data_IF_528019632502
#
_entry.id   IF_528019632502
#
_cell.length_a   1.000
_cell.length_b   1.000
_cell.length_c   1.000
_cell.angle_alpha   90.00
_cell.angle_beta   90.00
_cell.angle_gamma   90.00
#
_symmetry.space_group_name_H-M   'P 1'
#
loop_
_entity.id
_entity.type
_entity.pdbx_description
1 polymer ?
#
# COMPACT_ATOMS: atom_id res chain seq x y z
N UNK A 1 1.67 2.35 -12.57
CA UNK A 1 2.94 2.89 -13.81
C UNK A 1 3.73 1.90 -14.16
N UNK A 2 4.31 1.79 -14.87
CA UNK A 2 5.26 0.55 -14.99
C UNK A 2 6.47 0.67 -13.92
N UNK A 3 6.77 -0.83 -12.87
CA UNK A 3 7.47 -0.70 -12.01
C UNK A 3 9.02 -0.61 -12.86
N UNK A 4 9.70 0.56 -12.17
CA UNK A 4 11.18 0.70 -12.34
C UNK A 4 11.90 0.65 -11.10
N UNK A 5 12.06 -0.33 -10.33
CA UNK A 5 12.47 -0.23 -9.17
C UNK A 5 12.08 -1.74 -8.40
N UNK A 6 13.48 -2.22 -7.13
CA UNK A 6 13.07 -3.27 -6.87
C UNK A 6 13.53 -3.18 -5.18
N UNK A 7 12.67 -3.68 -4.49
CA UNK A 7 12.96 -3.50 -3.06
C UNK A 7 13.60 -5.17 -3.09
N UNK A 8 14.94 -5.62 -2.31
CA UNK A 8 15.04 -7.06 -1.91
C UNK A 8 14.92 -6.99 -0.17
N UNK A 9 14.21 -8.08 0.21
CA UNK A 9 14.49 -8.49 1.84
C UNK A 9 15.46 -8.80 1.99
N UNK A 10 15.28 -9.42 3.48
CA UNK A 10 16.28 -10.35 3.96
C UNK A 10 17.06 -11.35 3.44
N UNK A 11 15.76 -12.15 2.93
CA UNK A 11 15.83 -13.47 2.20
C UNK A 11 15.41 -13.64 0.94
N UNK A 12 15.98 -12.34 0.36
CA UNK A 12 16.02 -12.48 -1.02
C UNK A 12 14.99 -12.47 -1.84
N UNK A 13 13.73 -12.37 -1.54
CA UNK A 13 12.58 -11.90 -2.14
C UNK A 13 12.42 -10.41 -2.59
N UNK A 14 12.72 -10.26 -3.76
CA UNK A 14 12.02 -8.94 -4.59
C UNK A 14 10.77 -8.40 -4.69
N UNK A 15 10.61 -7.38 -4.83
CA UNK A 15 9.34 -6.45 -4.79
C UNK A 15 9.92 -5.33 -5.76
N UNK A 16 9.00 -5.77 -7.07
CA UNK A 16 9.14 -4.79 -7.93
C UNK A 16 8.21 -3.77 -7.06
N UNK A 17 8.69 -2.30 -7.83
CA UNK A 17 7.54 -1.37 -7.07
C UNK A 17 8.02 0.22 -8.22
N UNK A 18 6.96 1.22 -8.15
CA UNK A 18 7.11 2.64 -8.08
C UNK A 18 6.88 3.39 -7.18
N UNK A 19 7.54 4.86 -7.42
CA UNK A 19 7.77 5.55 -6.15
C UNK A 19 7.46 6.65 -6.54
N UNK A 20 6.46 7.54 -6.06
CA UNK A 20 6.14 9.33 -6.59
C UNK A 20 6.22 10.04 -5.08
N UNK A 21 6.37 11.76 -5.19
CA UNK A 21 6.19 12.16 -3.71
C UNK A 21 5.66 13.30 -4.55
N UNK A 22 4.85 13.74 -3.30
CA UNK A 22 4.48 15.48 -3.47
C UNK A 22 4.78 16.18 -2.41
N UNK A 23 4.71 17.93 -2.05
CA UNK A 23 5.02 18.14 -1.19
C UNK A 23 4.35 17.84 0.45
N UNK A 24 3.65 17.06 0.15
CA UNK A 24 2.24 16.54 1.50
C UNK A 24 2.93 14.93 1.50
N UNK A 25 2.64 13.94 0.87
CA UNK A 25 3.65 12.88 1.18
C UNK A 25 4.38 12.26 -0.22
N UNK A 26 4.71 10.98 0.60
CA UNK A 26 5.10 9.67 -0.25
C UNK A 26 4.06 9.14 -0.96
N UNK A 27 4.45 7.80 -2.03
CA UNK A 27 3.59 6.86 -2.03
C UNK A 27 4.67 6.06 -3.23
N UNK A 28 3.76 4.87 -2.55
CA UNK A 28 5.04 3.30 -2.90
C UNK A 28 3.45 2.55 -3.43
N UNK A 29 4.13 1.94 -4.85
CA UNK A 29 3.18 1.05 -5.27
C UNK A 29 3.81 0.44 -5.88
N UNK A 30 3.46 -1.09 -5.06
CA UNK A 30 4.51 -1.88 -4.75
C UNK A 30 3.61 -3.76 -5.09
N UNK A 31 4.34 -4.23 -6.26
CA UNK A 31 3.86 -5.83 -6.53
C UNK A 31 4.02 -6.84 -5.30
N UNK A 32 2.93 -7.54 -4.99
CA UNK A 32 2.93 -8.45 -4.04
C UNK A 32 2.13 -9.37 -4.12
N UNK A 33 2.68 -10.44 -4.14
CA UNK A 33 1.63 -12.15 -3.98
C UNK A 33 1.37 -12.05 -2.39
N UNK A 34 -0.01 -12.09 -2.09
CA UNK A 34 -0.33 -12.27 -0.99
C UNK A 34 -2.26 -12.62 -0.58
N UNK A 35 -1.83 -13.93 -0.12
CA UNK A 35 -3.37 -14.88 0.80
C UNK A 35 -3.72 -15.64 -0.74
N UNK A 36 -2.72 -16.35 -1.42
CA UNK A 36 -3.27 -16.82 -2.47
C UNK A 36 -3.25 -15.90 -3.82
N UNK A 37 -3.47 -14.27 -3.86
CA UNK A 37 -3.40 -13.91 -4.66
C UNK A 37 -2.77 -12.33 -5.45
N UNK A 38 -2.51 -12.21 -6.62
CA UNK A 38 -1.63 -10.72 -6.95
C UNK A 38 -2.09 -9.80 -6.76
N UNK A 39 -1.22 -9.09 -6.34
CA UNK A 39 -2.12 -7.13 -6.26
C UNK A 39 -1.27 -6.51 -5.62
N UNK A 40 -1.55 -4.94 -5.72
CA UNK A 40 -0.40 -4.04 -5.82
C UNK A 40 -0.87 -3.41 -4.25
N UNK A 41 0.53 -3.44 -3.45
CA UNK A 41 0.71 -2.73 -1.62
C UNK A 41 0.62 -1.38 -2.54
N UNK A 42 -0.54 -0.32 -1.78
CA UNK A 42 0.03 1.12 -1.76
C UNK A 42 0.42 1.87 -0.66
N UNK A 43 0.93 2.42 -0.53
CA UNK A 43 1.83 3.31 0.58
C UNK A 43 1.90 4.74 0.70
N UNK A 44 0.71 5.42 1.60
CA UNK A 44 0.97 6.68 1.55
C UNK A 44 1.39 6.86 3.05
N UNK A 45 1.86 8.18 3.24
CA UNK A 45 1.59 8.83 4.67
C UNK A 45 1.11 8.46 5.83
N UNK A 46 -0.40 8.35 5.18
CA UNK A 46 -1.82 8.57 6.10
C UNK A 46 -2.11 7.08 6.47
N UNK A 47 -1.69 5.85 5.50
CA UNK A 47 -2.51 4.49 5.21
C UNK A 47 -1.82 4.11 3.95
N UNK A 48 -2.44 2.76 3.90
CA UNK A 48 -1.94 2.07 3.23
C UNK A 48 -3.28 0.64 3.01
N UNK A 49 -3.19 0.68 1.45
CA UNK A 49 -4.30 -0.93 0.94
C UNK A 49 -3.33 -1.93 0.02
N UNK A 50 -4.23 -2.74 -0.27
CA UNK A 50 -4.13 -3.36 -1.23
C UNK A 50 -4.76 -4.14 -2.21
N UNK A 51 -4.55 -3.48 -3.30
CA UNK A 51 -5.85 -3.98 -4.35
C UNK A 51 -5.08 -5.22 -5.78
N UNK A 52 -6.51 -5.80 -5.16
CA UNK A 52 -6.36 -7.50 -5.68
C UNK A 52 -6.96 -7.20 -7.25
N UNK A 53 -5.59 -7.92 -7.97
CA UNK A 53 -5.86 -8.03 -9.22
C UNK A 53 -6.79 -9.09 -10.09
N UNK A 54 -7.12 -9.94 -9.14
CA UNK A 54 -8.49 -10.72 -9.72
C UNK A 54 -9.73 -10.13 -9.62
N UNK A 55 -10.29 -9.43 -8.62
CA UNK A 55 -11.53 -8.87 -8.19
C UNK A 55 -11.98 -6.91 -8.09
N UNK A 56 -10.64 -6.79 -8.23
CA UNK A 56 -10.68 -5.27 -7.87
C UNK A 56 -10.83 -4.69 -6.37
N UNK A 57 -11.06 -5.44 -5.51
CA UNK A 57 -11.44 -5.24 -4.17
C UNK A 57 -9.70 -4.98 -3.19
N UNK A 58 -10.03 -4.46 -2.30
CA UNK A 58 -9.09 -3.46 -1.52
C UNK A 58 -9.15 -4.16 -0.23
N UNK A 59 -8.00 -4.62 0.28
CA UNK A 59 -7.52 -4.91 1.65
C UNK A 59 -7.13 -3.42 2.15
N UNK A 60 -8.26 -2.71 2.83
CA UNK A 60 -7.70 -1.40 3.62
C UNK A 60 -7.33 -1.71 4.98
N UNK A 61 -6.32 -1.29 5.27
CA UNK A 61 -5.46 -1.28 6.85
C UNK A 61 -5.56 0.06 7.33
N UNK A 62 -6.00 0.37 8.70
CA UNK A 62 -6.57 1.82 9.20
C UNK A 62 -5.00 2.02 10.63
N UNK A 63 -3.88 1.34 9.26
CA UNK A 63 -2.62 1.50 10.01
C UNK A 63 -2.18 2.72 9.32
N UNK A 64 -1.11 3.54 10.06
CA UNK A 64 -0.50 4.54 9.18
C UNK A 64 0.95 4.72 9.16
N UNK A 65 1.76 4.50 8.07
CA UNK A 65 3.38 4.65 8.36
C UNK A 65 3.58 5.37 8.92
N UNK A 66 3.04 6.67 9.09
CA UNK A 66 3.74 7.90 9.81
C UNK A 66 3.09 7.44 11.37
N UNK A 67 2.56 6.84 11.83
CA UNK A 67 2.95 6.56 13.15
C UNK A 67 3.95 5.62 14.02
N UNK A 68 4.57 5.02 12.85
CA UNK A 68 5.83 4.43 13.00
C UNK A 68 7.21 5.13 12.67
N UNK A 69 6.85 5.91 11.30
CA UNK A 69 7.70 6.76 11.10
C UNK A 69 7.79 8.11 10.61
N UNK A 70 7.62 8.67 11.53
CA UNK A 70 6.60 10.38 12.14
C UNK A 70 7.62 10.87 11.02
N UNK A 71 7.63 12.27 10.62
CA UNK A 71 7.90 13.51 9.98
C UNK A 71 9.02 12.36 8.60
N UNK A 72 8.95 11.50 8.10
CA UNK A 72 9.87 11.22 6.74
C UNK A 72 8.90 11.67 5.54
N UNK A 73 9.82 12.40 5.01
CA UNK A 73 9.71 12.70 3.41
C UNK A 73 9.30 11.54 2.41
N UNK A 74 10.56 10.48 2.80
CA UNK A 74 10.68 9.10 2.20
C UNK A 74 10.76 8.18 3.28
N UNK A 75 10.19 7.15 3.18
CA UNK A 75 10.46 5.67 3.69
C UNK A 75 11.91 5.09 3.13
N UNK A 76 12.80 4.75 3.80
CA UNK A 76 14.06 3.79 3.51
C UNK A 76 13.22 2.59 3.07
N UNK A 77 14.16 1.84 2.33
CA UNK A 77 13.80 0.69 2.32
C UNK A 77 13.54 -0.36 3.39
N UNK A 78 14.39 -0.30 4.46
CA UNK A 78 14.20 -1.06 5.30
C UNK A 78 12.79 -0.68 5.90
N UNK A 79 12.41 0.47 6.42
CA UNK A 79 10.95 0.70 6.25
C UNK A 79 10.22 0.78 6.14
N UNK A 80 9.66 0.45 4.62
CA UNK A 80 9.19 -0.13 3.72
C UNK A 80 9.01 -1.98 4.06
N UNK A 81 9.98 -2.27 4.27
CA UNK A 81 10.20 -4.20 4.37
C UNK A 81 9.78 -4.03 6.01
N UNK A 82 9.91 -3.16 6.81
CA UNK A 82 9.46 -3.13 8.20
C UNK A 82 7.87 -2.86 8.17
N UNK A 83 7.36 -2.07 7.50
CA UNK A 83 5.90 -1.52 7.69
C UNK A 83 4.71 -2.82 7.04
N UNK A 84 5.64 -3.41 5.70
CA UNK A 84 5.04 -4.46 4.78
C UNK A 84 5.14 -5.75 6.02
N UNK A 85 6.20 -6.00 6.76
CA UNK A 85 5.58 -6.90 7.98
C UNK A 85 4.99 -6.58 8.99
N UNK A 86 4.75 -5.19 9.08
CA UNK A 86 3.82 -5.19 10.52
C UNK A 86 2.22 -5.23 9.63
N UNK A 87 2.41 -4.82 8.69
CA UNK A 87 0.77 -5.14 7.56
C UNK A 87 0.41 -6.68 7.91
N UNK A 88 1.44 -7.57 7.29
CA UNK A 88 1.07 -9.02 7.92
C UNK A 88 0.67 -9.26 8.87
N UNK A 89 1.73 -9.14 10.09
CA UNK A 89 1.24 -9.29 11.60
C UNK A 89 -0.04 -8.79 12.19
N UNK A 90 -0.35 -8.06 11.25
CA UNK A 90 -1.90 -7.13 11.57
C UNK A 90 -3.02 -7.37 10.43
N UNK A 91 -2.63 -8.53 9.44
CA UNK A 91 -3.50 -8.88 8.61
C UNK A 91 -5.17 -8.90 9.01
N UNK A 92 -5.27 -9.29 10.08
CA UNK A 92 -6.26 -9.33 10.95
C UNK A 92 -7.54 -8.39 11.32
N UNK A 93 -7.17 -7.20 11.12
CA UNK A 93 -7.47 -5.73 11.45
C UNK A 93 -7.66 -5.29 10.06
N UNK A 94 -7.73 -5.94 8.82
CA UNK A 94 -7.84 -5.45 7.57
C UNK A 94 -9.15 -5.22 7.16
N UNK A 95 -9.65 -4.43 6.28
CA UNK A 95 -10.87 -4.50 5.96
C UNK A 95 -10.84 -4.95 4.30
N UNK A 96 -11.78 -6.03 3.85
CA UNK A 96 -12.04 -6.04 2.50
C UNK A 96 -12.98 -5.25 2.27
N UNK A 97 -12.39 -4.52 1.03
CA UNK A 97 -13.89 -3.38 0.47
C UNK A 97 -14.20 -3.67 -0.94
N UNK A 98 -15.21 -4.61 -1.42
CA UNK A 98 -15.35 -4.39 -2.85
C UNK A 98 -15.62 -3.63 -3.61
N UNK A 99 -15.06 -3.86 -5.24
CA UNK A 99 -14.94 -3.04 -5.87
C UNK A 99 -16.15 -2.25 -5.96
N UNK A 100 -17.22 -2.26 -6.04
CA UNK A 100 -18.53 -1.63 -6.34
C UNK A 100 -18.73 -0.60 -4.89
N UNK A 101 -18.20 -0.69 -3.45
CA UNK A 101 -17.83 0.13 -2.40
C UNK A 101 -16.61 1.16 -2.80
N UNK A 102 -15.53 0.72 -2.92
CA UNK A 102 -14.53 1.53 -3.58
C UNK A 102 -14.62 2.18 -4.88
N UNK A 103 -15.45 2.16 -5.98
CA UNK A 103 -16.45 3.16 -7.15
C UNK A 103 -17.46 4.00 -6.47
N UNK A 104 -17.91 3.65 -5.40
CA UNK A 104 -19.15 4.23 -4.48
C UNK A 104 -17.89 5.52 -4.17
N UNK A 105 -17.36 4.96 -3.48
CA UNK A 105 -16.52 6.39 -2.60
C UNK A 105 -15.97 7.17 -3.56
N UNK A 106 -14.96 6.74 -4.21
CA UNK A 106 -14.61 7.67 -5.61
C UNK A 106 -15.99 8.37 -6.40
N UNK A 107 -16.61 7.98 -6.28
CA UNK A 107 -18.05 8.68 -6.87
C UNK A 107 -18.28 9.94 -5.98
N UNK A 108 -18.46 9.65 -4.90
CA UNK A 108 -18.52 10.40 -3.50
C UNK A 108 -17.38 11.49 -3.59
N UNK A 109 -16.03 11.13 -3.47
CA UNK A 109 -14.89 11.99 -3.41
C UNK A 109 -15.13 13.02 -5.23
N UNK A 110 -15.53 12.86 -5.85
CA UNK A 110 -15.59 13.31 -7.15
C UNK A 110 -17.21 14.36 -6.82
N UNK A 111 -17.60 14.24 -6.29
CA UNK A 111 -18.89 15.05 -6.21
C UNK A 111 -18.56 16.22 -5.05
N UNK A 112 -17.61 15.76 -3.84
CA UNK A 112 -17.55 16.63 -3.06
C UNK A 112 -16.54 17.47 -3.36
N UNK A 113 -15.83 17.82 -4.74
CA UNK A 113 -15.36 18.85 -4.97
C UNK A 113 -16.01 20.23 -5.47
#
# INVERSE_FOLDING_TARGET
>A
MPYDKIIVSENGQEFPYSESFDGESYYYEISIFFDDRDGELFISKWGSHIAFDDDDSWLDFKIAPSDFFPNQKELSHGNILSYMNTLLERESEGRVIPKEEVEEHYQRYLKSE
#
